data_IF_651289718303
#
_entry.id   IF_651289718303
#
_cell.length_a   1.000
_cell.length_b   1.000
_cell.length_c   1.000
_cell.angle_alpha   90.00
_cell.angle_beta   90.00
_cell.angle_gamma   90.00
#
_symmetry.space_group_name_H-M   'P 1'
#
loop_
_entity.id
_entity.type
_entity.pdbx_description
1 polymer ?
#
# COMPACT_ATOMS: atom_id res chain seq x y z
N UNK A 1 8.51 0.64 3.82
CA UNK A 1 6.88 0.73 3.57
C UNK A 1 6.80 1.01 5.15
N UNK A 2 5.60 1.40 5.16
CA UNK A 2 5.05 1.79 6.88
C UNK A 2 3.88 2.12 7.16
N UNK A 3 3.81 1.57 8.64
CA UNK A 3 2.25 2.02 9.08
C UNK A 3 1.66 3.09 8.90
N UNK A 4 0.35 3.27 8.50
CA UNK A 4 -0.17 5.00 8.59
C UNK A 4 -1.85 4.47 8.51
N UNK A 5 -2.64 4.87 9.38
CA UNK A 5 -3.87 4.87 9.27
C UNK A 5 -3.98 6.50 8.48
N UNK A 6 -3.73 7.12 7.76
CA UNK A 6 -4.00 8.35 6.94
C UNK A 6 -4.75 8.21 5.87
N UNK A 7 -4.78 6.92 5.54
CA UNK A 7 -4.77 6.68 4.01
C UNK A 7 -6.88 5.70 4.20
N UNK A 8 -6.77 5.04 5.43
CA UNK A 8 -7.90 4.60 5.67
C UNK A 8 -8.91 4.78 6.65
N UNK A 9 -8.23 5.22 7.83
CA UNK A 9 -9.00 5.40 8.97
C UNK A 9 -8.35 4.27 9.92
N UNK A 10 -7.99 3.16 9.94
CA UNK A 10 -7.10 1.98 10.02
C UNK A 10 -5.83 2.07 9.87
N UNK A 11 -4.78 1.48 10.97
CA UNK A 11 -3.66 1.43 10.60
C UNK A 11 -3.18 0.27 9.83
N UNK A 12 -2.44 0.70 8.22
CA UNK A 12 -2.39 -0.45 7.30
C UNK A 12 -0.71 -0.29 6.76
N UNK A 13 -0.18 -0.92 6.54
CA UNK A 13 1.60 -1.16 5.70
C UNK A 13 1.37 -0.86 4.00
N UNK A 14 1.91 0.43 4.07
CA UNK A 14 2.33 0.40 2.75
C UNK A 14 3.47 1.06 1.97
N UNK A 15 3.52 0.88 1.10
CA UNK A 15 5.04 1.72 0.01
C UNK A 15 4.50 2.90 0.31
N UNK A 16 5.56 3.72 0.96
CA UNK A 16 5.59 4.95 1.46
C UNK A 16 5.56 6.39 -0.39
N UNK A 17 4.87 7.37 -0.13
CA UNK A 17 4.45 7.72 -1.51
C UNK A 17 3.57 9.21 -0.93
N UNK A 18 3.19 10.11 -1.24
CA UNK A 18 2.08 11.04 -0.53
C UNK A 18 1.31 11.04 0.14
N UNK A 19 0.66 9.83 -0.19
CA UNK A 19 -0.30 9.88 1.07
C UNK A 19 0.34 9.58 2.82
N UNK A 20 1.37 9.42 2.49
CA UNK A 20 2.39 9.05 3.83
C UNK A 20 2.90 10.49 4.08
N UNK A 21 4.00 11.14 3.23
CA UNK A 21 4.65 12.50 3.28
C UNK A 21 4.21 13.57 3.54
N UNK A 22 2.57 13.95 2.41
CA UNK A 22 2.43 15.14 2.54
C UNK A 22 1.02 15.10 3.31
N UNK A 23 -0.38 13.76 2.89
CA UNK A 23 -1.50 13.56 3.54
C UNK A 23 -1.33 13.35 4.82
N UNK A 24 -0.73 12.62 5.36
CA UNK A 24 -0.11 12.14 6.63
C UNK A 24 1.27 13.05 7.13
N UNK A 25 1.67 14.01 6.78
CA UNK A 25 2.16 15.20 7.55
C UNK A 25 1.89 15.62 8.75
N UNK A 26 3.07 15.61 9.62
CA UNK A 26 2.72 16.71 11.40
C UNK A 26 1.85 17.83 10.56
N UNK A 27 1.02 17.96 11.85
CA UNK A 27 -0.05 18.73 11.89
C UNK A 27 -1.31 18.61 11.45
N UNK A 28 -1.53 17.14 11.00
CA UNK A 28 -2.61 16.77 9.80
C UNK A 28 -3.71 16.90 11.23
N UNK A 29 -5.30 17.23 10.62
CA UNK A 29 -6.84 17.22 11.23
C UNK A 29 -6.86 15.62 11.96
N UNK A 30 -7.40 15.53 12.97
CA UNK A 30 -8.12 14.29 12.97
C UNK A 30 -8.50 13.60 11.93
N UNK A 31 -8.18 12.39 12.32
CA UNK A 31 -8.79 11.27 10.97
C UNK A 31 -10.20 11.23 11.23
N UNK A 32 -11.18 10.82 10.32
CA UNK A 32 -12.25 10.66 10.15
C UNK A 32 -12.72 8.71 10.44
N UNK A 33 -13.47 8.39 10.59
CA UNK A 33 -13.28 6.69 11.19
C UNK A 33 -13.08 6.23 9.61
N UNK A 34 -12.98 4.96 10.04
CA UNK A 34 -12.83 3.98 9.04
C UNK A 34 -14.37 3.37 8.47
N UNK A 35 -15.02 3.69 7.42
CA UNK A 35 -14.10 3.58 5.97
C UNK A 35 -14.12 5.05 5.39
N UNK A 36 -14.58 6.17 6.05
CA UNK A 36 -14.88 7.19 5.61
C UNK A 36 -13.20 7.78 5.31
N UNK A 37 -12.24 8.19 5.67
CA UNK A 37 -10.86 8.30 5.35
C UNK A 37 -10.67 8.04 3.66
N UNK A 38 -10.90 6.42 3.51
CA UNK A 38 -10.36 5.64 1.98
C UNK A 38 -11.55 6.12 1.45
N UNK A 39 -12.74 6.20 1.60
CA UNK A 39 -13.39 6.96 0.51
C UNK A 39 -12.51 8.48 -0.27
N UNK A 40 -11.87 9.34 0.88
CA UNK A 40 -11.25 10.20 0.60
C UNK A 40 -9.96 9.99 -0.57
N UNK A 41 -8.79 9.15 0.09
CA UNK A 41 -8.06 8.72 -0.22
C UNK A 41 -8.27 8.14 -1.61
N UNK A 42 -9.26 7.50 -2.10
CA UNK A 42 -9.95 7.17 -3.14
C UNK A 42 -10.31 7.78 -4.48
N UNK A 43 -11.12 9.47 -3.63
CA UNK A 43 -11.29 9.97 -4.56
C UNK A 43 -10.07 11.53 -4.99
N UNK A 44 -8.85 11.22 -4.04
CA UNK A 44 -8.05 11.84 -4.43
C UNK A 44 -6.84 11.25 -5.55
N UNK A 45 -6.94 9.83 -5.12
CA UNK A 45 -6.27 8.71 -5.82
C UNK A 45 -6.76 9.11 -7.53
N UNK A 46 -7.96 8.62 -7.63
CA UNK A 46 -8.98 9.32 -8.70
C UNK A 46 -8.61 10.38 -9.68
N UNK A 47 -8.53 11.69 -8.69
CA UNK A 47 -8.09 13.07 -9.42
C UNK A 47 -6.89 13.25 -9.79
N UNK A 48 -6.02 12.96 -9.03
CA UNK A 48 -4.53 12.60 -9.73
C UNK A 48 -4.52 11.60 -10.96
N UNK A 49 -4.47 10.28 -11.09
CA UNK A 49 -4.62 9.34 -11.65
C UNK A 49 -5.46 10.11 -13.09
N UNK A 50 -6.37 10.86 -13.08
CA UNK A 50 -6.65 11.47 -14.05
C UNK A 50 -6.13 12.40 -15.06
N UNK A 51 -4.84 13.23 -14.23
CA UNK A 51 -3.80 13.85 -14.66
C UNK A 51 -2.59 13.20 -14.78
N UNK A 52 -2.46 11.91 -15.27
CA UNK A 52 -1.26 10.97 -15.16
C UNK A 52 -0.17 10.94 -14.05
N UNK A 53 -0.95 11.33 -13.14
CA UNK A 53 -0.07 11.24 -11.15
C UNK A 53 -0.26 9.58 -10.92
N UNK A 54 0.57 8.89 -10.23
CA UNK A 54 0.44 7.96 -9.46
C UNK A 54 0.61 8.49 -7.78
N UNK A 55 1.12 9.70 -7.51
CA UNK A 55 1.68 9.86 -6.36
C UNK A 55 0.93 9.57 -5.30
N UNK A 56 -0.72 9.36 -5.36
CA UNK A 56 -1.64 8.97 -4.39
C UNK A 56 -2.07 7.78 -4.34
N UNK A 57 -1.26 6.98 -4.92
CA UNK A 57 -1.86 5.21 -5.30
C UNK A 57 -1.67 4.72 -3.92
N UNK A 58 -2.43 3.36 -3.88
CA UNK A 58 -2.96 3.27 -2.50
C UNK A 58 -2.07 1.47 -2.71
N UNK A 59 -0.67 1.85 -2.49
CA UNK A 59 -0.13 0.92 -2.83
C UNK A 59 0.70 -0.41 -0.90
N UNK A 60 -0.64 -1.45 -1.20
CA UNK A 60 -0.10 -2.01 0.02
C UNK A 60 1.17 -2.83 -0.06
N UNK A 61 1.95 -3.24 0.95
CA UNK A 61 2.67 -3.97 0.67
C UNK A 61 3.95 -4.27 2.23
N UNK A 62 4.12 -5.50 2.40
CA UNK A 62 5.05 -5.95 3.51
C UNK A 62 6.20 -5.10 2.94
N UNK A 63 6.99 -5.48 4.30
CA UNK A 63 8.81 -4.98 4.66
C UNK A 63 9.54 -5.07 3.66
N UNK A 64 9.26 -6.48 2.83
CA UNK A 64 10.33 -7.10 2.05
C UNK A 64 9.52 -7.35 0.81
N UNK A 65 8.60 -6.26 0.30
CA UNK A 65 8.05 -6.24 -1.11
C UNK A 65 8.72 -6.49 -2.47
N UNK A 66 10.30 -5.81 -2.29
CA UNK A 66 10.96 -5.88 -3.49
C UNK A 66 11.32 -7.30 -3.80
N UNK A 67 10.90 -8.31 -3.18
CA UNK A 67 11.17 -9.72 -2.99
C UNK A 67 10.36 -9.97 -4.14
N UNK A 68 8.67 -9.31 -4.78
CA UNK A 68 7.79 -9.91 -5.14
C UNK A 68 8.60 -10.37 -6.53
N UNK A 69 7.75 -11.55 -7.04
CA UNK A 69 7.92 -12.27 -8.54
C UNK A 69 6.75 -11.88 -9.21
N UNK A 70 7.15 -11.37 -10.63
CA UNK A 70 6.14 -11.70 -11.55
C UNK A 70 6.22 -12.54 -12.41
N UNK A 71 5.23 -13.92 -11.89
CA UNK A 71 4.74 -15.18 -12.22
C UNK A 71 3.59 -15.28 -12.09
N UNK A 72 2.96 -16.50 -12.96
CA UNK A 72 1.64 -17.11 -12.42
C UNK A 72 1.44 -17.69 -11.28
N UNK A 73 0.56 -17.67 -10.48
CA UNK A 73 0.35 -17.55 -8.91
C UNK A 73 0.65 -19.25 -8.97
N UNK A 74 0.05 -20.35 -10.10
CA UNK A 74 0.43 -21.51 -9.26
C UNK A 74 1.89 -21.82 -9.31
N UNK A 75 2.57 -21.21 -10.50
CA UNK A 75 3.69 -21.23 -10.70
C UNK A 75 4.82 -20.93 -9.34
N UNK A 76 4.51 -19.69 -8.88
CA UNK A 76 4.78 -19.06 -7.79
C UNK A 76 4.65 -19.90 -6.70
N UNK A 77 3.83 -20.93 -6.14
CA UNK A 77 3.18 -21.61 -4.84
C UNK A 77 4.29 -22.64 -5.06
N UNK A 78 4.44 -23.30 -6.61
CA UNK A 78 5.47 -24.62 -6.96
C UNK A 78 6.89 -24.30 -6.49
N UNK A 79 7.40 -23.03 -6.81
CA UNK A 79 8.92 -22.70 -6.81
C UNK A 79 8.88 -22.27 -5.16
N UNK A 80 7.76 -21.27 -4.64
CA UNK A 80 7.61 -21.73 -3.15
C UNK A 80 8.14 -23.09 -2.03
N UNK A 81 7.48 -23.63 -2.73
CA UNK A 81 7.37 -25.51 -2.14
C UNK A 81 8.92 -25.67 -2.22
N UNK A 82 9.12 -25.57 -3.59
CA UNK A 82 10.77 -26.21 -3.88
C UNK A 82 11.78 -25.50 -3.02
N UNK A 83 11.52 -24.38 -2.78
CA UNK A 83 13.05 -23.05 -1.71
C UNK A 83 12.35 -23.70 -0.29
N UNK A 84 10.99 -23.88 0.20
CA UNK A 84 10.98 -24.56 1.28
C UNK A 84 11.48 -25.63 1.75
N UNK A 85 11.67 -26.91 0.62
CA UNK A 85 12.43 -28.02 0.80
C UNK A 85 13.63 -27.93 0.91
N UNK A 86 14.27 -26.98 -0.05
CA UNK A 86 15.92 -27.03 0.16
C UNK A 86 16.33 -26.24 1.44
N UNK A 87 15.37 -25.01 1.68
CA UNK A 87 16.14 -24.45 3.40
C UNK A 87 16.05 -25.54 4.43
N UNK A 88 15.27 -26.43 4.59
CA UNK A 88 14.98 -27.31 5.49
C UNK A 88 15.98 -28.48 5.76
#
# INVERSE_FOLDING_TARGET
TELTAVISGRPARGIVNKLFTEVGADGHPPLPDYPTTYDAAKALHAAASGKGSQDYSVNWGGTNFAQARAMPAGELVATLAVEMDEAA
#
